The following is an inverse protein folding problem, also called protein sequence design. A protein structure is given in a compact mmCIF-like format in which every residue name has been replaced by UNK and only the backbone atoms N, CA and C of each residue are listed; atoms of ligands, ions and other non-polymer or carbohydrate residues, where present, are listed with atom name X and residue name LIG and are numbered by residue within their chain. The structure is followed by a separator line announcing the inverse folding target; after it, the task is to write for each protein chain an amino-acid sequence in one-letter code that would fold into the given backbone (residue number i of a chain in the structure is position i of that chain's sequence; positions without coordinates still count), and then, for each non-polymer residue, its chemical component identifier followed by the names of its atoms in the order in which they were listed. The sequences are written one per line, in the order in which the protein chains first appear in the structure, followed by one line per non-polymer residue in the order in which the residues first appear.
data_IF_932683599108
#
_entry.id   IF_932683599108
#
_cell.length_a   1.000
_cell.length_b   1.000
_cell.length_c   1.000
_cell.angle_alpha   90.00
_cell.angle_beta   90.00
_cell.angle_gamma   90.00
#
_symmetry.space_group_name_H-M   'P 1'
#
loop_
_entity.id
_entity.type
_entity.pdbx_description
1 polymer ?
#
# COMPACT_ATOMS: atom_id res chain seq x y z
N UNK A 1 -2.16 18.84 39.94
CA UNK A 1 -3.53 19.20 39.32
C UNK A 1 -4.46 19.89 39.80
N UNK A 2 -5.17 19.29 40.64
CA UNK A 2 -6.02 19.92 41.58
C UNK A 2 -5.89 21.22 42.07
N UNK A 3 -4.30 21.57 42.87
CA UNK A 3 -3.98 22.91 43.34
C UNK A 3 -3.95 23.86 42.35
N UNK A 4 -3.56 23.41 41.20
CA UNK A 4 -3.11 24.67 40.17
C UNK A 4 -4.72 24.95 39.62
N UNK A 5 -5.79 23.79 39.42
CA UNK A 5 -6.81 24.50 39.49
C UNK A 5 -7.76 25.14 40.17
N UNK A 6 -7.30 25.27 41.53
CA UNK A 6 -7.91 25.83 43.25
C UNK A 6 -7.53 27.31 42.45
N UNK A 7 -6.52 26.99 42.16
CA UNK A 7 -5.55 28.55 42.27
C UNK A 7 -6.05 29.59 41.12
N UNK A 8 -6.33 29.01 39.96
CA UNK A 8 -7.07 29.90 38.56
C UNK A 8 -8.45 30.25 39.11
N UNK A 9 -9.00 28.88 39.81
CA UNK A 9 -10.29 29.69 40.18
C UNK A 9 -10.72 30.72 41.19
N UNK A 10 -9.61 30.75 41.95
CA UNK A 10 -8.91 31.94 42.67
C UNK A 10 -8.86 33.40 41.81
N UNK A 11 -8.48 33.23 40.77
CA UNK A 11 -7.80 34.20 39.81
C UNK A 11 -6.24 34.09 40.27
N UNK A 12 -5.82 33.48 41.10
CA UNK A 12 -4.20 33.19 41.09
C UNK A 12 -3.54 31.98 40.18
N UNK A 13 -2.45 32.82 39.88
CA UNK A 13 -1.77 32.37 38.86
C UNK A 13 -1.48 30.68 39.45
N UNK A 14 -1.66 29.51 38.97
CA UNK A 14 -1.08 27.58 39.11
C UNK A 14 -1.00 27.28 37.69
N UNK A 15 -0.07 26.52 37.73
CA UNK A 15 -0.31 25.62 36.36
C UNK A 15 0.41 24.52 36.45
N UNK A 16 -0.09 23.16 36.54
CA UNK A 16 0.53 21.86 36.76
C UNK A 16 0.68 21.25 34.90
N UNK A 17 1.84 20.61 35.20
CA UNK A 17 2.55 20.07 33.73
C UNK A 17 2.41 18.53 33.71
N UNK A 18 1.91 18.04 33.03
CA UNK A 18 1.75 16.47 32.79
C UNK A 18 3.00 16.19 31.59
N UNK A 19 3.61 15.49 32.18
CA UNK A 19 5.10 15.36 31.31
C UNK A 19 5.19 14.01 30.62
N UNK A 20 4.66 14.01 29.24
CA UNK A 20 5.11 12.41 28.22
C UNK A 20 6.46 11.78 28.61
N UNK A 21 6.86 10.73 28.22
CA UNK A 21 8.34 9.92 27.96
C UNK A 21 9.73 11.82 27.84
N UNK A 22 10.82 11.20 28.39
CA UNK A 22 11.46 11.91 28.04
C UNK A 22 12.88 11.47 27.70
N UNK A 23 13.68 11.37 26.10
CA UNK A 23 14.91 10.70 25.56
C UNK A 23 15.94 10.22 26.44
N UNK A 24 16.21 11.57 27.48
CA UNK A 24 17.02 11.76 28.53
C UNK A 24 16.78 11.06 29.54
N UNK A 25 17.46 9.87 30.37
CA UNK A 25 17.09 9.39 31.11
C UNK A 25 17.73 9.68 32.70
N UNK A 26 17.41 10.53 33.68
CA UNK A 26 17.94 10.68 34.68
C UNK A 26 17.86 9.76 36.03
N UNK A 27 18.61 9.72 37.32
CA UNK A 27 18.48 8.71 37.91
C UNK A 27 16.59 8.35 38.31
N UNK A 28 16.14 9.71 38.12
CA UNK A 28 14.67 10.13 38.75
C UNK A 28 13.81 9.24 37.82
N UNK A 29 14.17 9.78 36.91
CA UNK A 29 13.37 9.14 35.29
C UNK A 29 13.33 7.25 35.26
N UNK A 30 14.32 6.81 35.79
CA UNK A 30 14.52 5.59 35.40
C UNK A 30 13.42 4.51 36.10
N UNK A 31 12.43 4.95 37.00
CA UNK A 31 11.53 4.30 37.55
C UNK A 31 9.84 4.08 36.93
N UNK A 32 10.36 5.36 36.17
CA UNK A 32 9.09 5.72 35.23
C UNK A 32 8.35 4.77 34.24
N UNK A 33 8.25 3.53 34.13
CA UNK A 33 7.43 3.24 33.04
C UNK A 33 6.01 3.08 33.12
N UNK A 34 5.30 3.50 33.72
CA UNK A 34 3.91 3.52 34.18
C UNK A 34 3.79 4.36 33.13
N UNK A 35 3.26 4.62 31.87
CA UNK A 35 2.51 5.47 31.02
C UNK A 35 2.96 5.91 30.06
N UNK A 36 2.86 4.06 28.97
CA UNK A 36 2.85 3.82 28.07
C UNK A 36 1.73 4.34 26.70
N UNK A 37 1.07 5.75 27.51
CA UNK A 37 -0.22 5.97 26.47
C UNK A 37 -0.21 6.62 25.77
N UNK A 38 -0.44 6.12 23.98
CA UNK A 38 -1.20 6.35 23.00
C UNK A 38 0.30 6.88 22.48
N UNK A 39 1.29 6.31 21.29
CA UNK A 39 2.06 6.49 20.70
C UNK A 39 2.92 7.76 20.45
N UNK A 40 3.23 7.69 21.45
CA UNK A 40 4.42 9.02 21.98
C UNK A 40 5.54 8.76 21.59
N UNK A 41 6.60 9.45 20.92
CA UNK A 41 7.79 9.73 21.00
C UNK A 41 8.27 9.82 21.95
N UNK A 42 9.43 9.41 22.81
CA UNK A 42 10.06 10.31 23.38
C UNK A 42 10.65 12.09 23.35
N UNK A 43 10.42 13.42 24.46
CA UNK A 43 10.78 14.34 24.22
C UNK A 43 12.29 14.78 24.05
N UNK A 44 13.01 15.21 23.36
CA UNK A 44 14.05 15.72 23.23
C UNK A 44 14.15 16.98 24.63
N UNK A 45 14.79 17.16 25.79
CA UNK A 45 15.46 18.00 26.39
C UNK A 45 14.84 19.65 25.72
N UNK A 46 15.10 19.84 24.50
CA UNK A 46 15.01 20.75 23.70
C UNK A 46 13.54 21.08 23.69
N UNK A 47 12.90 19.87 23.34
CA UNK A 47 11.18 20.38 22.78
C UNK A 47 10.63 20.18 24.54
N UNK A 48 10.95 19.06 25.09
CA UNK A 48 10.85 19.31 26.86
C UNK A 48 10.70 21.20 27.41
N UNK A 49 11.64 21.87 27.47
CA UNK A 49 11.75 23.11 27.14
C UNK A 49 10.68 23.95 26.56
N UNK A 50 10.37 23.78 25.22
CA UNK A 50 9.80 24.47 23.90
C UNK A 50 8.18 24.41 24.83
N UNK A 51 8.01 23.27 25.01
CA UNK A 51 6.40 22.86 25.89
C UNK A 51 6.10 23.66 27.25
N UNK A 52 7.18 23.57 27.80
CA UNK A 52 7.32 24.70 28.82
C UNK A 52 6.96 26.12 28.38
N UNK A 53 8.18 26.51 27.75
CA UNK A 53 7.11 28.02 27.60
C UNK A 53 5.66 28.46 26.97
N UNK A 54 5.58 26.96 26.12
CA UNK A 54 4.03 27.18 25.89
C UNK A 54 3.08 27.19 26.58
N UNK A 55 3.20 26.11 27.65
CA UNK A 55 2.24 25.62 28.65
C UNK A 55 2.16 27.23 29.75
N UNK A 56 3.29 27.82 30.02
CA UNK A 56 2.93 29.13 30.58
C UNK A 56 1.93 30.03 29.96
N UNK A 57 2.25 30.43 29.01
CA UNK A 57 1.49 31.06 27.92
C UNK A 57 -0.11 30.74 28.13
N UNK A 58 -0.44 30.03 28.52
CA UNK A 58 -2.26 29.11 28.02
C UNK A 58 -2.74 29.04 29.50
N UNK A 59 -4.25 29.18 28.69
CA UNK A 59 -5.05 29.95 29.94
C UNK A 59 -5.68 28.78 30.37
N UNK A 60 -5.42 27.50 30.49
CA UNK A 60 -5.59 26.31 31.44
C UNK A 60 -4.88 26.05 32.50
N UNK A 61 -5.06 25.88 33.58
CA UNK A 61 -4.86 25.31 34.45
C UNK A 61 -4.09 23.89 34.51
N UNK A 62 -4.37 23.02 33.95
CA UNK A 62 -3.69 21.60 32.97
C UNK A 62 -3.09 21.28 32.11
N UNK A 63 -1.72 21.63 31.45
CA UNK A 63 -1.45 20.45 30.27
C UNK A 63 -0.71 19.49 30.62
N UNK A 64 -0.56 18.77 29.28
CA UNK A 64 -0.33 17.56 28.83
C UNK A 64 1.10 17.81 27.75
N UNK A 65 2.13 18.02 28.03
CA UNK A 65 3.19 18.19 27.33
C UNK A 65 3.92 16.66 26.82
N UNK A 66 3.42 15.93 25.45
CA UNK A 66 3.78 14.57 25.47
C UNK A 66 3.78 14.69 23.37
N UNK A 67 4.96 13.83 23.25
CA UNK A 67 4.89 14.17 21.64
C UNK A 67 3.68 13.03 20.99
N UNK A 68 3.07 13.64 20.14
CA UNK A 68 1.91 12.73 19.61
C UNK A 68 1.80 12.80 18.27
N UNK A 69 2.28 11.54 17.91
CA UNK A 69 2.41 11.28 16.65
C UNK A 69 0.78 10.71 15.98
N UNK A 70 0.26 11.25 15.59
CA UNK A 70 -0.81 11.49 14.89
C UNK A 70 -0.96 9.75 14.19
N UNK A 71 -0.29 9.63 13.27
CA UNK A 71 -0.10 8.59 12.37
C UNK A 71 -0.04 6.83 13.06
N UNK A 72 0.67 6.91 14.37
CA UNK A 72 0.30 5.79 15.26
C UNK A 72 -1.39 5.85 16.33
N UNK A 73 -1.61 6.89 16.44
CA UNK A 73 -3.32 7.18 16.61
C UNK A 73 -4.17 6.42 15.95
N UNK A 74 -3.95 7.06 14.48
CA UNK A 74 -4.57 6.71 13.10
C UNK A 74 -4.91 5.19 13.13
N UNK A 75 -3.81 4.19 13.48
CA UNK A 75 -3.81 2.77 13.22
C UNK A 75 -4.76 2.08 14.20
N UNK A 76 -5.08 2.53 15.66
CA UNK A 76 -5.36 1.61 16.71
C UNK A 76 -6.75 2.29 16.51
N UNK A 77 -7.70 0.79 16.11
CA UNK A 77 -8.88 1.36 15.90
C UNK A 77 -10.22 1.67 17.72
N UNK A 78 -9.37 1.26 18.77
CA UNK A 78 -9.81 1.40 20.01
C UNK A 78 -9.75 2.96 20.87
N UNK A 79 -8.98 4.05 19.84
CA UNK A 79 -8.91 5.09 20.19
C UNK A 79 -10.05 5.79 21.24
N UNK A 80 -9.88 5.89 22.56
CA UNK A 80 -10.57 6.78 22.73
C UNK A 80 -11.02 8.10 22.48
N UNK A 81 -12.66 8.04 22.87
CA UNK A 81 -13.08 9.53 21.88
C UNK A 81 -12.46 10.97 22.19
N UNK A 82 -12.29 10.93 23.20
CA UNK A 82 -11.28 12.37 23.35
C UNK A 82 -10.42 12.31 22.74
N UNK A 83 -9.02 11.14 21.69
CA UNK A 83 -8.36 11.25 21.55
C UNK A 83 -8.22 11.36 19.39
N UNK A 84 -9.64 11.18 19.38
CA UNK A 84 -10.07 11.01 17.98
C UNK A 84 -10.06 12.33 17.37
N UNK A 85 -9.98 13.69 17.94
CA UNK A 85 -10.15 15.09 17.39
C UNK A 85 -8.56 15.22 17.39
N UNK A 86 -7.64 14.41 17.79
CA UNK A 86 -6.21 15.45 17.53
C UNK A 86 -5.91 14.24 15.81
N UNK A 87 -6.98 13.31 15.56
CA UNK A 87 -6.49 12.35 14.38
C UNK A 87 -7.36 12.71 13.46
N UNK A 88 -6.94 13.62 12.78
CA UNK A 88 -8.24 14.16 11.87
C UNK A 88 -8.06 12.38 10.75
N UNK A 89 -9.10 12.15 10.36
CA UNK A 89 -9.23 11.56 9.03
C UNK A 89 -8.51 12.14 7.90
N UNK A 90 -7.20 12.08 7.33
CA UNK A 90 -6.87 12.07 6.03
C UNK A 90 -7.55 11.99 5.39
N UNK A 91 -8.40 12.96 4.60
CA UNK A 91 -8.81 13.06 3.28
C UNK A 91 -8.24 11.94 2.54
N UNK A 92 -7.99 10.79 2.47
CA UNK A 92 -7.16 10.03 1.71
C UNK A 92 -7.48 10.73 0.07
N UNK A 93 -6.50 11.42 -0.67
CA UNK A 93 -6.32 11.35 -1.74
C UNK A 93 -5.38 10.03 -2.28
N UNK A 94 -6.25 9.05 -2.03
CA UNK A 94 -6.33 7.27 -2.58
C UNK A 94 -4.95 6.71 -3.35
N UNK A 95 -5.04 8.05 -4.91
CA UNK A 95 -4.39 8.03 -5.97
C UNK A 95 -3.04 7.95 -5.58
N UNK A 96 -2.77 8.93 -4.67
CA UNK A 96 -1.15 9.37 -4.97
C UNK A 96 0.25 8.60 -4.03
N UNK A 97 -0.31 7.81 -2.66
CA UNK A 97 0.30 6.75 -2.20
C UNK A 97 -0.24 5.42 -2.93
N UNK A 98 -0.65 4.79 -3.60
CA UNK A 98 -1.12 3.75 -4.01
C UNK A 98 -0.08 3.47 -5.30
N UNK A 99 0.14 4.85 -6.33
CA UNK A 99 1.08 4.50 -7.39
C UNK A 99 2.38 3.93 -6.45
N UNK A 100 3.10 4.16 -6.45
CA UNK A 100 4.60 3.70 -5.37
C UNK A 100 3.94 2.88 -4.92
N UNK A 101 3.14 2.38 -3.81
CA UNK A 101 3.09 1.36 -3.50
C UNK A 101 2.62 -0.30 -4.68
N UNK A 102 1.75 0.04 -6.02
CA UNK A 102 1.23 -0.30 -6.81
C UNK A 102 2.80 -1.00 -7.70
N UNK A 103 3.73 0.28 -8.01
CA UNK A 103 5.02 0.17 -8.93
C UNK A 103 5.72 -0.71 -8.26
N UNK A 104 6.20 -0.80 -6.85
CA UNK A 104 6.61 -1.90 -5.99
C UNK A 104 6.08 -3.03 -6.27
N UNK A 105 4.84 -3.03 -5.32
CA UNK A 105 4.53 -4.65 -5.85
C UNK A 105 4.36 -5.30 -6.98
N UNK A 106 4.25 -4.52 -8.55
CA UNK A 106 4.23 -4.92 -9.66
C UNK A 106 6.18 -5.47 -9.80
N UNK A 107 6.80 -4.51 -9.31
CA UNK A 107 8.41 -4.93 -9.00
C UNK A 107 8.49 -6.14 -8.44
N UNK A 108 7.81 -6.45 -7.49
CA UNK A 108 8.39 -7.80 -6.97
C UNK A 108 7.77 -8.97 -7.23
N UNK A 109 6.48 -8.60 -8.07
CA UNK A 109 5.73 -9.98 -8.63
C UNK A 109 6.89 -9.98 -10.03
N UNK A 110 7.68 -9.30 -10.46
CA UNK A 110 8.49 -9.61 -11.89
C UNK A 110 10.09 -10.49 -11.58
N UNK A 111 10.06 -9.95 -10.04
CA UNK A 111 11.73 -10.47 -9.70
C UNK A 111 11.53 -12.53 -9.45
N UNK A 112 13.25 -12.92 -9.72
CA UNK A 112 13.25 -14.13 -9.11
C UNK A 112 13.10 -14.07 -8.10
N UNK A 113 12.41 -15.54 -7.76
CA UNK A 113 12.27 -16.46 -6.61
C UNK A 113 13.64 -15.71 -5.46
N UNK A 114 14.82 -16.29 -6.04
CA UNK A 114 15.88 -15.91 -5.01
C UNK A 114 16.21 -14.24 -4.73
N UNK A 115 15.72 -13.34 -6.02
CA UNK A 115 16.28 -11.45 -6.02
C UNK A 115 15.17 -11.40 -5.03
N UNK A 116 13.51 -11.65 -5.16
CA UNK A 116 12.72 -11.10 -4.32
C UNK A 116 12.87 -11.55 -2.91
N UNK A 117 13.05 -12.37 -2.27
CA UNK A 117 13.76 -12.90 -1.11
C UNK A 117 14.80 -11.73 -0.37
N UNK A 118 16.29 -11.73 -1.22
CA UNK A 118 16.87 -10.45 -0.71
C UNK A 118 16.27 -9.56 -0.61
N UNK A 119 15.56 -9.10 -2.28
CA UNK A 119 15.36 -7.58 -1.87
C UNK A 119 14.08 -7.85 -0.44
N UNK A 120 13.34 -8.28 -0.19
CA UNK A 120 12.17 -8.03 1.09
C UNK A 120 13.06 -8.11 1.90
N UNK A 121 14.10 -9.07 2.46
CA UNK A 121 14.95 -8.99 3.00
C UNK A 121 15.37 -7.76 3.24
N UNK A 122 16.31 -6.94 2.85
CA UNK A 122 16.67 -5.77 2.71
C UNK A 122 15.32 -4.87 2.99
N UNK A 123 14.66 -4.86 2.37
CA UNK A 123 13.23 -4.20 2.92
C UNK A 123 13.01 -4.24 4.18
N UNK A 124 12.86 -5.16 4.63
CA UNK A 124 12.26 -5.49 6.18
C UNK A 124 13.63 -5.18 7.28
N UNK A 125 14.80 -5.27 6.89
CA UNK A 125 16.12 -4.57 7.75
C UNK A 125 15.60 -3.20 7.67
N UNK A 126 15.51 -2.54 6.40
CA UNK A 126 15.57 -1.34 6.48
C UNK A 126 14.72 -0.87 7.49
N UNK A 127 13.10 -0.96 7.11
CA UNK A 127 11.93 -0.33 8.20
C UNK A 127 12.39 -0.98 9.81
N UNK A 128 12.96 -2.04 9.75
CA UNK A 128 13.08 -2.83 10.99
C UNK A 128 14.10 -1.99 11.65
N UNK A 129 14.63 -1.24 11.08
CA UNK A 129 15.71 -0.24 11.82
C UNK A 129 15.42 1.21 11.66
N UNK A 130 14.62 1.72 10.83
CA UNK A 130 13.76 2.86 10.98
C UNK A 130 13.02 2.94 11.95
N UNK A 131 12.08 1.80 12.80
CA UNK A 131 11.40 1.61 13.46
C UNK A 131 11.95 2.12 14.62
N UNK A 132 13.09 1.39 15.09
CA UNK A 132 13.74 1.63 16.04
C UNK A 132 14.90 2.89 15.95
N UNK A 133 15.06 3.46 15.35
CA UNK A 133 15.54 5.11 15.33
C UNK A 133 16.84 4.49 14.99
N UNK A 134 17.59 3.26 14.39
CA UNK A 134 18.64 2.99 13.71
C UNK A 134 18.91 3.47 12.51
N UNK A 135 20.33 4.31 12.25
CA UNK A 135 20.90 5.02 10.93
C UNK A 135 21.30 3.70 9.85
N UNK A 136 21.13 2.40 10.31
CA UNK A 136 21.82 1.14 9.30
C UNK A 136 21.20 0.46 9.94
N UNK A 137 20.66 -0.17 8.24
CA UNK A 137 20.20 -1.76 8.51
C UNK A 137 20.90 -2.95 9.05
N UNK A 138 22.16 -2.88 9.00
CA UNK A 138 23.48 -3.61 9.37
C UNK A 138 22.88 -3.91 10.94
N UNK A 139 22.84 -3.07 11.45
CA UNK A 139 22.57 -3.21 12.85
C UNK A 139 20.57 -4.25 13.26
N UNK A 140 19.94 -4.74 12.01
CA UNK A 140 19.42 -5.68 12.07
C UNK A 140 19.84 -6.79 11.84
N UNK A 141 20.10 -8.09 12.28
CA UNK A 141 20.87 -8.94 11.87
C UNK A 141 19.28 -10.58 11.51
N UNK A 142 19.73 -10.60 10.37
CA UNK A 142 18.94 -11.74 9.61
C UNK A 142 17.86 -12.44 10.59
N UNK A 143 19.16 -13.04 11.58
CA UNK A 143 18.61 -14.45 12.38
C UNK A 143 18.11 -14.44 13.60
N UNK A 144 18.48 -12.76 14.00
CA UNK A 144 18.42 -12.22 15.48
C UNK A 144 17.14 -12.17 15.92
N UNK A 145 15.91 -12.21 16.52
CA UNK A 145 15.04 -12.19 17.20
C UNK A 145 14.44 -10.50 17.26
N UNK A 146 13.21 -10.20 16.75
CA UNK A 146 12.76 -8.82 17.02
C UNK A 146 12.49 -8.36 18.24
N UNK A 147 12.34 -9.43 19.34
CA UNK A 147 12.46 -9.08 20.48
C UNK A 147 13.25 -8.92 21.49
N UNK A 148 14.61 -9.41 20.78
CA UNK A 148 15.98 -9.64 21.30
C UNK A 148 16.89 -8.01 20.86
N UNK A 149 16.30 -7.08 20.06
CA UNK A 149 16.53 -5.94 19.51
C UNK A 149 15.76 -4.39 19.80
N UNK A 150 14.99 -5.14 20.33
CA UNK A 150 13.58 -4.05 21.37
C UNK A 150 12.39 -3.83 20.99
N UNK A 151 12.06 -4.78 19.75
CA UNK A 151 10.72 -4.64 19.17
C UNK A 151 9.51 -5.24 20.58
N UNK A 152 8.33 -4.78 20.65
CA UNK A 152 7.17 -4.68 21.25
C UNK A 152 6.02 -5.02 20.80
N UNK A 153 4.81 -4.84 21.05
CA UNK A 153 3.70 -4.77 20.68
C UNK A 153 3.44 -3.78 20.12
N UNK A 154 3.75 -2.72 20.39
CA UNK A 154 3.43 -1.45 19.55
C UNK A 154 4.67 -1.47 17.89
N UNK A 155 5.62 -1.43 18.14
CA UNK A 155 7.42 -1.15 17.00
C UNK A 155 6.97 -2.48 16.20
N UNK A 156 6.13 -3.89 16.12
CA UNK A 156 5.61 -4.54 15.42
C UNK A 156 4.72 -4.14 14.65
N UNK A 157 3.22 -3.34 15.07
CA UNK A 157 2.50 -2.78 14.67
C UNK A 157 3.01 -1.78 13.61
N UNK A 158 3.87 -0.92 13.84
CA UNK A 158 4.64 0.42 13.34
C UNK A 158 5.27 -0.41 11.98
N UNK A 159 6.66 -1.41 12.50
CA UNK A 159 7.07 -2.41 11.05
C UNK A 159 5.96 -2.99 10.20
N UNK A 160 4.71 -3.55 10.44
CA UNK A 160 3.69 -4.38 9.91
C UNK A 160 3.09 -3.08 8.72
N UNK A 161 2.58 -1.60 9.39
CA UNK A 161 2.49 -1.09 8.60
C UNK A 161 3.24 -0.50 7.47
N UNK A 162 4.47 0.26 7.94
CA UNK A 162 5.43 0.08 6.54
C UNK A 162 5.85 -0.19 5.78
N UNK A 163 5.88 -2.08 5.90
CA UNK A 163 5.71 -3.38 5.26
C UNK A 163 4.71 -3.13 4.15
N UNK A 164 3.43 -2.89 4.70
CA UNK A 164 2.23 -2.59 4.01
C UNK A 164 1.95 -1.91 2.87
N UNK A 165 2.56 -1.04 3.36
CA UNK A 165 2.84 0.76 2.43
C UNK A 165 4.19 0.66 1.84
N UNK A 166 4.79 0.20 1.86
CA UNK A 166 5.89 0.02 0.96
C UNK A 166 5.67 -1.56 -0.01
N UNK A 167 4.67 -2.32 0.40
CA UNK A 167 4.83 -3.46 -0.31
C UNK A 167 3.38 -3.54 -1.33
N UNK A 168 2.39 -3.03 -0.31
CA UNK A 168 1.30 -3.14 -0.89
C UNK A 168 0.31 -4.36 -0.54
N UNK A 169 1.20 -5.27 0.05
CA UNK A 169 0.53 -6.38 0.49
C UNK A 169 -0.20 -6.34 1.83
N UNK A 170 -1.43 -6.91 1.99
CA UNK A 170 -2.07 -6.95 3.01
C UNK A 170 -1.47 -8.14 4.35
N UNK A 171 -1.11 -7.50 5.31
CA UNK A 171 -0.24 -8.25 6.59
C UNK A 171 -1.37 -8.42 7.77
N UNK A 172 -1.50 -9.26 8.27
CA UNK A 172 -2.27 -9.58 9.88
C UNK A 172 -1.36 -8.89 10.89
N UNK A 173 -1.92 -8.35 11.92
CA UNK A 173 -1.34 -7.47 12.94
C UNK A 173 -0.37 -8.51 13.87
N UNK A 174 -0.11 -9.50 13.66
CA UNK A 174 0.53 -10.75 14.25
C UNK A 174 1.94 -10.95 13.89
N UNK A 175 2.07 -10.12 12.85
CA UNK A 175 3.20 -10.81 11.65
C UNK A 175 4.74 -10.86 12.14
N UNK A 176 4.96 -10.23 13.39
CA UNK A 176 6.04 -9.98 14.18
C UNK A 176 6.18 -11.01 15.18
N UNK A 177 5.17 -11.46 15.46
CA UNK A 177 5.05 -12.47 15.99
C UNK A 177 5.37 -13.90 16.03
N UNK A 178 4.18 -14.22 14.97
CA UNK A 178 4.21 -15.18 14.34
C UNK A 178 5.67 -15.72 13.30
N UNK A 179 6.28 -14.26 13.36
CA UNK A 179 7.64 -14.52 11.93
C UNK A 179 8.31 -13.54 12.72
N UNK A 180 9.06 -14.40 13.71
CA UNK A 180 10.15 -13.32 14.92
C UNK A 180 11.62 -13.28 14.56
N UNK A 181 12.16 -13.40 13.39
CA UNK A 181 12.98 -12.88 12.82
C UNK A 181 12.90 -12.32 11.54
N UNK A 182 13.38 -11.32 11.11
CA UNK A 182 13.56 -11.15 9.47
C UNK A 182 13.59 -11.66 8.59
N UNK A 183 14.80 -12.60 8.67
CA UNK A 183 14.64 -13.90 7.67
C UNK A 183 13.44 -14.29 7.71
N UNK A 184 12.60 -15.01 8.45
CA UNK A 184 11.42 -15.37 8.57
C UNK A 184 10.28 -14.47 8.20
N UNK A 185 10.51 -13.38 8.34
CA UNK A 185 9.42 -12.87 8.11
C UNK A 185 9.62 -12.57 6.09
N UNK A 186 10.60 -12.15 6.20
CA UNK A 186 11.27 -11.48 4.43
C UNK A 186 10.72 -12.86 3.82
N UNK A 187 10.72 -14.34 3.83
CA UNK A 187 10.10 -15.36 3.73
C UNK A 187 8.96 -15.60 3.34
N UNK A 188 8.00 -15.37 4.46
CA UNK A 188 6.57 -14.76 4.66
C UNK A 188 6.07 -13.98 3.78
N UNK A 189 6.63 -12.93 3.21
CA UNK A 189 6.39 -11.87 2.58
C UNK A 189 6.62 -12.18 0.88
N UNK A 190 7.56 -13.24 1.00
CA UNK A 190 7.47 -13.51 -0.61
C UNK A 190 6.99 -14.75 -0.93
N UNK A 191 6.34 -16.17 0.26
CA UNK A 191 5.14 -16.98 -0.20
C UNK A 191 4.36 -15.65 -0.84
N UNK A 192 4.01 -14.33 0.04
CA UNK A 192 2.71 -13.87 -0.31
C UNK A 192 2.63 -13.13 -1.39
N UNK A 193 3.54 -12.59 -1.89
CA UNK A 193 3.97 -11.57 -3.51
C UNK A 193 4.07 -12.77 -4.15
N UNK A 194 4.37 -13.91 -4.02
CA UNK A 194 4.14 -15.01 -4.88
C UNK A 194 2.64 -15.57 -5.42
N UNK A 195 2.16 -15.79 -3.83
CA UNK A 195 0.87 -16.36 -4.07
C UNK A 195 -0.46 -15.18 -4.44
N UNK A 196 -0.03 -13.78 -4.56
CA UNK A 196 -0.69 -12.45 -5.37
C UNK A 196 -0.91 -12.76 -6.39
N UNK A 197 0.08 -13.05 -7.04
CA UNK A 197 0.34 -13.33 -8.37
C UNK A 197 -0.63 -13.90 -9.44
N UNK A 198 -1.57 -12.87 -10.08
CA UNK A 198 -2.56 -13.30 -11.38
C UNK A 198 -1.97 -14.59 -11.41
N UNK A 199 -2.72 -15.80 -11.12
CA UNK A 199 -2.72 -17.32 -12.15
C UNK A 199 -3.28 -17.50 -12.80
N UNK A 200 -3.50 -18.21 -14.16
CA UNK A 200 -4.38 -18.36 -15.32
C UNK A 200 -4.62 -17.35 -16.25
N UNK A 201 -6.23 -17.12 -16.23
CA UNK A 201 -7.17 -16.41 -17.35
C UNK A 201 -6.72 -14.83 -16.63
N UNK A 202 -6.44 -14.75 -15.11
CA UNK A 202 -6.38 -13.28 -14.50
C UNK A 202 -4.67 -13.04 -15.00
N UNK A 203 -3.51 -14.22 -15.07
CA UNK A 203 -2.69 -13.74 -15.36
C UNK A 203 -2.94 -12.96 -17.04
N UNK A 204 -3.08 -14.16 -17.75
CA UNK A 204 -3.44 -13.64 -19.23
C UNK A 204 -3.84 -12.17 -19.42
N UNK A 205 -4.83 -12.21 -19.14
CA UNK A 205 -5.55 -10.65 -18.72
C UNK A 205 -4.51 -9.45 -18.33
N UNK A 206 -4.04 -9.21 -17.12
CA UNK A 206 -2.79 -8.32 -16.63
C UNK A 206 -2.02 -8.41 -17.83
N UNK A 207 -1.68 -9.28 -18.43
CA UNK A 207 -0.27 -9.22 -19.56
C UNK A 207 -1.02 -8.60 -20.32
N UNK A 208 -2.15 -8.78 -21.19
CA UNK A 208 -3.08 -8.37 -22.23
C UNK A 208 -3.05 -6.81 -21.91
N UNK A 209 -3.62 -6.37 -20.56
CA UNK A 209 -3.80 -4.82 -19.97
C UNK A 209 -2.81 -4.25 -20.05
N UNK A 210 -1.36 -4.99 -19.60
CA UNK A 210 0.22 -4.28 -19.67
C UNK A 210 0.68 -4.32 -21.09
N UNK A 211 0.33 -4.83 -22.24
CA UNK A 211 0.25 -4.97 -23.45
C UNK A 211 -0.22 -3.81 -24.03
N UNK A 212 -1.19 -3.53 -23.70
CA UNK A 212 -1.95 -2.11 -24.47
C UNK A 212 -1.74 -1.01 -23.67
N UNK A 213 -1.31 -0.87 -22.28
CA UNK A 213 -0.69 0.33 -22.03
C UNK A 213 1.03 0.19 -22.51
N UNK A 214 1.42 -0.59 -23.29
CA UNK A 214 2.79 -0.07 -23.49
C UNK A 214 2.64 0.12 -24.99
N UNK A 215 1.36 -0.47 -26.04
CA UNK A 215 0.99 -0.04 -26.65
C UNK A 215 0.97 1.71 -27.40
N UNK A 216 -0.40 1.87 -26.19
CA UNK A 216 0.08 3.18 -25.89
C UNK A 216 1.02 4.45 -25.73
N UNK A 217 1.63 3.69 -25.00
CA UNK A 217 2.84 4.55 -24.94
C UNK A 217 3.77 4.96 -26.02
N UNK A 218 3.78 4.38 -27.01
CA UNK A 218 4.56 4.00 -28.12
C UNK A 218 4.21 5.14 -29.09
N UNK A 219 5.52 5.82 -29.67
CA UNK A 219 5.01 6.93 -30.74
C UNK A 219 4.40 6.46 -32.32
N UNK A 220 4.23 7.57 -32.60
CA UNK A 220 3.86 7.09 -34.47
C UNK A 220 4.78 6.72 -34.93
N UNK A 221 4.79 5.10 -35.87
CA UNK A 221 5.74 4.54 -36.19
C UNK A 221 6.71 3.41 -35.32
N UNK A 222 6.26 3.47 -33.79
CA UNK A 222 7.14 2.97 -33.18
C UNK A 222 7.01 1.50 -32.59
N UNK A 223 5.68 0.86 -33.69
CA UNK A 223 5.79 -0.45 -34.14
C UNK A 223 6.47 -1.37 -35.34
N UNK A 224 7.46 -1.86 -34.75
CA UNK A 224 8.70 -2.70 -36.19
C UNK A 224 7.35 -3.72 -36.68
N UNK A 225 7.81 -3.96 -37.79
CA UNK A 225 6.87 -4.99 -38.57
C UNK A 225 7.25 -6.45 -38.19
N UNK A 226 8.52 -7.14 -37.55
CA UNK A 226 8.27 -7.54 -36.48
C UNK A 226 7.87 -8.01 -35.26
N UNK A 227 7.72 -6.91 -34.65
CA UNK A 227 7.23 -6.64 -33.70
C UNK A 227 5.68 -7.00 -33.85
N UNK A 228 4.71 -6.19 -35.02
CA UNK A 228 3.81 -6.34 -35.20
C UNK A 228 3.93 -8.31 -35.97
N UNK A 229 4.63 -8.61 -36.41
CA UNK A 229 4.34 -10.47 -36.74
C UNK A 229 3.93 -10.81 -35.66
N UNK A 230 5.09 -11.03 -34.11
CA UNK A 230 5.50 -11.51 -33.66
C UNK A 230 3.75 -11.12 -32.69
N UNK A 231 3.08 -10.34 -32.79
CA UNK A 231 2.38 -10.36 -31.82
C UNK A 231 1.22 -11.02 -32.72
N UNK A 232 0.88 -11.32 -33.79
CA UNK A 232 0.16 -12.12 -35.25
C UNK A 232 0.21 -13.22 -34.57
N UNK A 233 1.56 -13.51 -34.98
CA UNK A 233 1.83 -15.46 -33.97
C UNK A 233 1.11 -15.77 -32.75
N UNK A 234 1.50 -14.94 -31.76
CA UNK A 234 1.10 -14.96 -30.49
C UNK A 234 -0.81 -14.95 -30.74
N UNK A 235 -1.15 -13.91 -31.38
CA UNK A 235 -2.52 -14.53 -31.28
C UNK A 235 -3.07 -15.68 -31.98
N UNK A 236 -2.58 -16.00 -32.68
CA UNK A 236 -3.41 -17.21 -33.95
C UNK A 236 -3.04 -18.74 -33.09
N UNK A 237 -2.20 -18.71 -32.28
CA UNK A 237 -1.55 -19.91 -31.00
C UNK A 237 -2.52 -20.46 -30.43
N UNK A 238 -2.71 -21.94 -31.06
CA UNK A 238 -4.24 -22.58 -30.16
C UNK A 238 -3.69 -22.49 -28.72
N UNK A 239 -4.98 -21.96 -28.08
CA UNK A 239 -4.56 -22.07 -26.97
C UNK A 239 -4.91 -23.21 -25.59
N UNK A 240 -4.22 -23.71 -24.80
CA UNK A 240 -4.45 -24.96 -24.19
C UNK A 240 -5.36 -24.92 -24.13
N UNK A 241 -6.50 -26.29 -23.66
CA UNK A 241 -7.74 -26.59 -23.52
C UNK A 241 -8.64 -26.42 -24.31
N UNK A 242 -8.67 -25.52 -25.58
CA UNK A 242 -9.75 -25.13 -26.47
C UNK A 242 -9.68 -26.02 -27.15
N UNK A 243 -11.07 -27.10 -27.10
CA UNK A 243 -11.62 -27.42 -28.54
C UNK A 243 -11.14 -26.36 -30.06
N UNK A 244 -10.49 -26.74 -30.96
CA UNK A 244 -10.06 -26.20 -31.77
C UNK A 244 -11.43 -25.13 -32.06
N UNK A 245 -11.32 -23.57 -31.70
CA UNK A 245 -12.48 -23.05 -31.69
C UNK A 245 -12.53 -23.31 -33.48
N UNK A 246 -13.81 -24.05 -33.97
CA UNK A 246 -13.95 -23.78 -35.13
C UNK A 246 -14.33 -22.56 -35.68
N UNK A 247 -13.16 -22.09 -36.75
CA UNK A 247 -13.37 -20.75 -37.02
C UNK A 247 -14.86 -20.76 -37.80
N UNK A 248 -15.98 -20.99 -37.10
CA UNK A 248 -17.44 -20.48 -37.82
C UNK A 248 -16.33 -18.89 -37.62
N UNK A 249 -15.83 -18.58 -38.48
CA UNK A 249 -16.13 -17.36 -39.88
C UNK A 249 -17.46 -17.48 -40.00
N UNK A 250 -18.66 -16.45 -40.12
CA UNK A 250 -19.79 -16.86 -41.00
C UNK A 250 -19.61 -16.73 -41.96
N UNK A 251 -19.43 -18.43 -42.68
CA UNK A 251 -19.33 -18.48 -43.91
C UNK A 251 -20.90 -18.46 -44.14
N UNK A 252 -20.99 -16.96 -44.38
CA UNK A 252 -21.76 -16.44 -45.32
C UNK A 252 -20.98 -16.03 -46.61
N UNK A 253 -21.00 -17.26 -47.30
CA UNK A 253 -20.44 -16.54 -49.24
C UNK A 253 -19.83 -15.18 -49.43
N UNK A 254 -19.00 -14.70 -49.14
CA UNK A 254 -18.19 -13.64 -48.96
C UNK A 254 -17.56 -13.75 -50.57
N UNK A 255 -17.95 -14.76 -51.43
CA UNK A 255 -17.10 -15.20 -52.69
C UNK A 255 -18.48 -15.26 -53.75
N UNK A 256 -19.76 -14.57 -53.57
CA UNK A 256 -19.95 -14.48 -54.31
C UNK A 256 -21.39 -13.01 -54.59
N UNK A 257 -20.00 -12.13 -53.90
CA UNK A 257 -20.26 -10.65 -54.02
C UNK A 257 -20.11 -10.60 -55.70
N UNK A 258 -20.68 -10.75 -56.29
CA UNK A 258 -21.51 -10.35 -57.95
C UNK A 258 -21.37 -8.38 -57.88
N UNK A 259 -20.59 -7.93 -57.96
CA UNK A 259 -20.77 -6.58 -58.25
C UNK A 259 -22.09 -5.29 -59.50
N UNK A 260 -22.51 -6.90 -59.99
CA UNK A 260 -23.00 -6.79 -61.13
C UNK A 260 -24.67 -6.67 -60.62
N UNK A 261 -25.08 -7.46 -59.16
CA UNK A 261 -26.51 -7.45 -59.01
C UNK A 261 -26.69 -6.24 -58.26
N UNK A 262 -25.70 -5.62 -57.77
CA UNK A 262 -26.40 -3.92 -56.87
C UNK A 262 -26.71 -3.11 -58.11
N UNK A 263 -26.29 -3.03 -59.02
CA UNK A 263 -26.96 -2.05 -60.29
C UNK A 263 -27.98 -2.66 -61.32
N UNK A 264 -28.76 -3.78 -61.53
CA UNK A 264 -29.77 -4.37 -62.22
C UNK A 264 -30.43 -4.52 -60.74
N UNK A 265 -30.45 -4.36 -59.92
CA UNK A 265 -32.00 -5.13 -58.72
C UNK A 265 -32.47 -3.97 -58.62
N UNK A 266 -34.10 -4.39 -58.55
CA UNK A 266 -35.11 -3.60 -58.48
C UNK A 266 -34.95 -3.17 -57.72
N UNK A 267 -35.82 -1.69 -57.04
CA UNK A 267 -36.11 -1.59 -55.56
C UNK A 267 -36.94 -2.19 -54.76
N UNK A 268 -37.63 -3.18 -55.55
CA UNK A 268 -38.10 -4.15 -54.20
C UNK A 268 -37.48 -5.08 -53.84
N UNK A 269 -36.49 -5.67 -54.80
CA UNK A 269 -35.26 -6.99 -54.50
C UNK A 269 -34.60 -6.31 -53.17
N UNK A 270 -34.26 -4.62 -53.17
CA UNK A 270 -33.68 -4.13 -52.47
C UNK A 270 -33.75 -4.01 -51.13
N UNK A 271 -35.34 -3.16 -50.78
CA UNK A 271 -35.96 -3.75 -50.10
C UNK A 271 -36.65 -4.97 -49.15
N UNK A 272 -36.50 -5.91 -49.80
CA UNK A 272 -36.80 -7.53 -49.15
C UNK A 272 -35.53 -7.72 -48.57
N UNK A 273 -34.38 -7.71 -49.16
CA UNK A 273 -32.89 -7.96 -48.95
C UNK A 273 -32.71 -7.21 -47.48
N UNK A 274 -32.73 -5.80 -47.31
CA UNK A 274 -32.75 -5.04 -45.83
C UNK A 274 -33.96 -5.70 -44.72
N UNK A 275 -35.16 -5.74 -45.23
CA UNK A 275 -35.83 -6.63 -44.17
C UNK A 275 -35.45 -8.05 -44.08
N UNK A 276 -34.84 -9.13 -44.75
CA UNK A 276 -33.89 -10.02 -44.01
C UNK A 276 -32.94 -10.21 -43.49
N UNK A 277 -31.98 -8.88 -43.55
CA UNK A 277 -31.09 -8.55 -42.54
C UNK A 277 -31.39 -7.66 -41.68
N UNK A 278 -32.43 -6.91 -40.95
CA UNK A 278 -32.67 -6.83 -40.13
C UNK A 278 -33.79 -7.07 -39.20
N UNK A 279 -34.69 -8.01 -39.74
CA UNK A 279 -35.73 -8.50 -38.59
C UNK A 279 -36.98 -7.56 -38.57
N UNK A 280 -37.91 -8.01 -39.00
CA UNK A 280 -39.10 -7.34 -38.55
C UNK A 280 -38.93 -7.10 -37.32
N UNK A 281 -39.30 -6.02 -36.85
CA UNK A 281 -40.08 -5.50 -35.30
C UNK A 281 -41.51 -6.45 -35.20
#
# INVERSE_FOLDING_TARGET
DALAAERRAGGLPGLSIGWGLWEERSEMTAAVTAGRGAGAGALTSAEGLALFDAALESPYAYRLAARIAPSVLRADDRLPAVLRGLVRPARTGAASAAEPARSMARQLAELPEAELYRTLLDLVRGNAAAVLGHSSPDLIRPARPFKDVGFDSLTGVELRNRLMSSTGLRLPAALVFDHPTPEALARHLAERATAARPTGDAAVRAGLDSLETLLDALPPGGVSDELAARIRDVLTRPLPGGTPATTARPTGDADDLAPDLIESASDDEVFDYIDRQLGSA
#
